data_IF_563337199628
#
_entry.id   IF_563337199628
#
_cell.length_a   1.000
_cell.length_b   1.000
_cell.length_c   1.000
_cell.angle_alpha   90.00
_cell.angle_beta   90.00
_cell.angle_gamma   90.00
#
_symmetry.space_group_name_H-M   'P 1'
#
loop_
_entity.id
_entity.type
_entity.pdbx_description
1 polymer ?
#
# COMPACT_ATOMS: atom_id res chain seq x y z
N UNK A 1 -19.97 12.27 -18.48
CA UNK A 1 -18.97 11.07 -19.16
C UNK A 1 -19.92 10.29 -19.86
N UNK A 2 -19.56 9.27 -21.05
CA UNK A 2 -20.44 8.50 -21.87
C UNK A 2 -20.58 7.36 -21.02
N UNK A 3 -20.22 7.14 -19.69
CA UNK A 3 -20.47 5.68 -19.49
C UNK A 3 -19.20 4.66 -19.60
N UNK A 4 -18.51 5.19 -20.53
CA UNK A 4 -17.23 4.19 -20.88
C UNK A 4 -16.55 4.15 -19.90
N UNK A 5 -15.54 2.64 -19.67
CA UNK A 5 -14.45 2.83 -18.63
C UNK A 5 -13.21 3.85 -19.44
N UNK A 6 -12.46 4.21 -18.95
CA UNK A 6 -11.33 4.72 -18.85
C UNK A 6 -10.01 3.92 -18.62
N UNK A 7 -9.41 3.56 -19.46
CA UNK A 7 -7.79 2.60 -18.74
C UNK A 7 -6.77 3.57 -19.15
N UNK A 8 -6.66 3.77 -17.88
CA UNK A 8 -5.90 4.79 -17.33
C UNK A 8 -4.75 4.60 -15.87
N UNK A 9 -5.09 2.93 -15.82
CA UNK A 9 -4.04 2.71 -14.76
C UNK A 9 -2.95 1.84 -14.84
N UNK A 10 -1.97 1.99 -14.11
CA UNK A 10 -0.76 1.22 -14.27
C UNK A 10 -0.72 0.27 -12.50
N UNK A 11 -2.05 0.61 -11.57
CA UNK A 11 -1.59 -0.05 -10.38
C UNK A 11 -3.01 -1.03 -10.20
N UNK A 12 -4.10 -0.28 -10.94
CA UNK A 12 -5.62 -1.21 -10.63
C UNK A 12 -5.88 -2.92 -10.57
N UNK A 13 -5.24 -2.93 -11.81
CA UNK A 13 -4.55 -4.58 -12.24
C UNK A 13 -3.75 -5.49 -11.23
N UNK A 14 -2.83 -4.84 -10.68
CA UNK A 14 -1.99 -5.80 -9.78
C UNK A 14 -2.83 -5.55 -8.01
N UNK A 15 -3.19 -4.54 -7.89
CA UNK A 15 -4.26 -4.19 -6.79
C UNK A 15 -5.44 -4.98 -6.49
N UNK A 16 -6.01 -5.77 -7.96
CA UNK A 16 -6.98 -6.67 -8.15
C UNK A 16 -6.59 -7.82 -7.90
N UNK A 17 -5.26 -8.28 -8.32
CA UNK A 17 -4.39 -9.79 -8.03
C UNK A 17 -4.05 -9.91 -6.60
N UNK A 18 -3.77 -8.80 -5.76
CA UNK A 18 -3.68 -8.71 -4.50
C UNK A 18 -4.87 -8.81 -3.75
N UNK A 19 -6.28 -8.19 -4.28
CA UNK A 19 -7.61 -8.53 -3.55
C UNK A 19 -7.76 -10.16 -3.41
N UNK A 20 -7.62 -10.67 -4.89
CA UNK A 20 -8.21 -11.83 -5.14
C UNK A 20 -7.60 -13.12 -4.03
N UNK A 21 -5.68 -12.21 -4.00
CA UNK A 21 -5.44 -13.65 -2.84
C UNK A 21 -5.38 -13.12 -1.49
N UNK A 22 -6.08 -11.97 -1.30
CA UNK A 22 -6.56 -11.55 0.55
C UNK A 22 -7.96 -12.47 0.33
N UNK A 23 -8.76 -12.43 -0.60
CA UNK A 23 -9.89 -13.20 -0.97
C UNK A 23 -10.18 -14.54 -0.66
N UNK A 24 -8.91 -15.26 -1.34
CA UNK A 24 -8.72 -16.53 -1.44
C UNK A 24 -8.10 -16.77 0.09
N UNK A 25 -7.17 -16.73 0.53
CA UNK A 25 -6.47 -16.67 1.86
C UNK A 25 -7.84 -16.12 2.85
N UNK A 26 -8.78 -15.83 2.95
CA UNK A 26 -9.71 -15.83 3.89
C UNK A 26 -10.71 -16.78 3.81
N UNK A 27 -11.50 -16.76 2.68
CA UNK A 27 -12.61 -18.11 2.01
C UNK A 27 -11.99 -19.75 2.26
N UNK A 28 -10.81 -19.42 1.27
CA UNK A 28 -10.37 -20.88 0.47
C UNK A 28 -10.91 -21.27 -0.51
N UNK A 29 -11.84 -20.49 -1.18
CA UNK A 29 -12.64 -20.95 -2.41
C UNK A 29 -11.91 -21.34 -3.29
N UNK A 30 -11.76 -22.80 -3.36
CA UNK A 30 -10.91 -23.23 -4.56
C UNK A 30 -11.92 -23.02 -6.10
N UNK A 31 -13.12 -23.14 -6.02
CA UNK A 31 -14.61 -22.60 -6.87
C UNK A 31 -14.21 -21.02 -7.74
N UNK A 32 -14.29 -20.86 -6.83
CA UNK A 32 -13.54 -18.78 -7.25
C UNK A 32 -12.47 -19.01 -7.77
N UNK A 33 -11.16 -19.16 -7.05
CA UNK A 33 -9.96 -19.45 -7.83
C UNK A 33 -10.01 -19.94 -8.94
N UNK A 34 -10.30 -21.25 -9.52
CA UNK A 34 -10.47 -21.71 -10.51
C UNK A 34 -10.91 -20.88 -12.07
N UNK A 35 -11.92 -20.33 -11.63
CA UNK A 35 -12.77 -19.15 -12.19
C UNK A 35 -11.72 -18.10 -12.50
N UNK A 36 -11.25 -17.64 -11.84
CA UNK A 36 -10.46 -15.80 -11.58
C UNK A 36 -9.29 -16.09 -12.35
N UNK A 37 -8.49 -17.41 -11.95
CA UNK A 37 -7.44 -17.94 -12.41
C UNK A 37 -6.82 -17.39 -13.90
N UNK A 38 -7.59 -17.59 -14.75
CA UNK A 38 -7.51 -17.51 -16.12
C UNK A 38 -7.20 -15.52 -16.77
N UNK A 39 -8.35 -15.25 -16.19
CA UNK A 39 -8.70 -13.86 -16.23
C UNK A 39 -7.32 -13.17 -15.72
N UNK A 40 -6.55 -13.32 -14.05
CA UNK A 40 -5.77 -13.21 -13.65
C UNK A 40 -4.30 -13.05 -13.97
N UNK A 41 -4.20 -13.78 -15.02
CA UNK A 41 -3.21 -14.46 -15.78
C UNK A 41 -2.95 -13.41 -16.78
N UNK A 42 -4.25 -13.22 -17.88
CA UNK A 42 -4.40 -12.27 -18.32
C UNK A 42 -4.09 -10.71 -18.24
N UNK A 43 -4.36 -10.81 -17.31
CA UNK A 43 -3.72 -8.88 -16.54
C UNK A 43 -2.13 -9.15 -15.97
N UNK A 44 -1.68 -10.37 -15.88
CA UNK A 44 -0.51 -10.68 -15.95
C UNK A 44 0.81 -10.28 -17.13
N UNK A 45 0.02 -11.17 -17.65
CA UNK A 45 0.42 -11.05 -19.31
C UNK A 45 0.37 -9.95 -19.85
N UNK A 46 -0.37 -8.91 -19.73
CA UNK A 46 -0.55 -7.80 -20.09
C UNK A 46 0.92 -7.07 -19.48
N UNK A 47 1.17 -7.02 -18.54
CA UNK A 47 2.27 -6.34 -17.54
C UNK A 47 3.49 -6.81 -18.79
N UNK A 48 4.11 -8.13 -18.69
CA UNK A 48 4.95 -8.85 -19.92
C UNK A 48 5.33 -8.38 -21.03
N UNK A 49 3.82 -8.67 -21.35
CA UNK A 49 4.18 -7.73 -23.43
C UNK A 49 3.93 -6.19 -23.63
N UNK A 50 3.56 -5.68 -22.53
CA UNK A 50 3.22 -4.29 -22.09
C UNK A 50 1.73 -3.58 -23.25
N UNK A 51 1.62 -2.54 -22.38
CA UNK A 51 0.68 -1.63 -23.15
C UNK A 51 1.05 -0.36 -23.71
N UNK A 52 0.13 0.86 -24.05
CA UNK A 52 0.72 1.99 -24.57
C UNK A 52 0.99 2.85 -22.97
N UNK A 53 0.59 1.97 -21.82
CA UNK A 53 0.67 2.77 -20.47
C UNK A 53 2.04 2.61 -19.54
N UNK A 54 1.92 0.88 -20.07
CA UNK A 54 3.21 0.42 -18.64
C UNK A 54 3.77 -0.75 -19.82
N UNK A 55 5.73 -0.97 -19.88
CA UNK A 55 5.73 -2.36 -20.17
C UNK A 55 7.01 -2.94 -18.91
N UNK A 56 7.38 -4.21 -18.92
CA UNK A 56 7.98 -4.55 -18.12
C UNK A 56 10.12 -4.64 -19.11
N UNK A 57 10.54 -3.82 -18.59
CA UNK A 57 11.78 -3.61 -19.27
C UNK A 57 12.66 -5.36 -19.02
N UNK A 58 13.58 -4.84 -19.92
CA UNK A 58 14.58 -5.92 -19.40
C UNK A 58 15.81 -6.38 -18.19
N UNK A 59 15.22 -6.18 -17.31
CA UNK A 59 15.54 -5.47 -16.45
C UNK A 59 13.98 -6.32 -15.33
N UNK A 60 13.54 -6.58 -15.83
CA UNK A 60 11.91 -7.30 -14.85
C UNK A 60 11.52 -6.20 -14.04
N UNK A 61 11.40 -5.20 -14.47
CA UNK A 61 10.82 -4.07 -13.88
C UNK A 61 9.96 -3.66 -14.68
N UNK A 62 8.31 -3.31 -14.21
CA UNK A 62 7.63 -1.58 -15.03
C UNK A 62 8.45 -1.04 -15.17
N UNK A 63 7.91 -0.06 -16.19
CA UNK A 63 8.22 1.19 -16.58
C UNK A 63 6.71 1.65 -16.87
N UNK A 64 6.34 2.35 -16.24
CA UNK A 64 5.41 3.77 -16.58
C UNK A 64 5.49 4.77 -17.63
N UNK A 65 4.77 4.25 -18.89
CA UNK A 65 5.57 5.19 -20.21
C UNK A 65 4.48 6.38 -19.87
N UNK A 66 3.42 6.70 -19.23
CA UNK A 66 2.73 7.94 -19.35
C UNK A 66 2.30 8.43 -17.46
N UNK A 67 2.24 9.56 -17.64
CA UNK A 67 2.04 10.39 -16.25
C UNK A 67 0.91 9.78 -15.70
N UNK A 68 0.33 10.08 -14.72
CA UNK A 68 -0.98 10.41 -14.00
C UNK A 68 -1.80 8.70 -14.24
N UNK A 69 -0.81 7.96 -13.90
CA UNK A 69 -1.03 6.22 -14.06
C UNK A 69 -1.48 5.41 -12.94
N UNK A 70 -0.46 5.94 -11.82
CA UNK A 70 -0.69 5.33 -10.85
C UNK A 70 -1.68 6.47 -9.61
N UNK A 71 -1.99 5.92 -8.45
CA UNK A 71 -2.77 6.19 -7.24
C UNK A 71 -2.26 8.00 -7.16
N UNK A 72 -0.78 8.24 -7.36
CA UNK A 72 -0.67 9.82 -7.19
C UNK A 72 -1.00 10.44 -9.18
N UNK A 73 -2.36 10.52 -9.11
CA UNK A 73 -2.64 10.77 -10.62
C UNK A 73 -2.89 12.42 -10.86
N UNK A 74 -2.12 13.36 -10.18
CA UNK A 74 -2.10 14.61 -10.64
C UNK A 74 -1.17 15.03 -11.50
N UNK A 75 -0.98 16.36 -12.47
CA UNK A 75 -0.13 16.36 -13.29
C UNK A 75 1.08 17.03 -12.88
N UNK A 76 0.51 17.71 -11.88
CA UNK A 76 2.04 17.97 -10.19
C UNK A 76 2.60 17.19 -9.56
N UNK A 77 2.14 15.85 -9.88
CA UNK A 77 3.05 13.97 -9.56
C UNK A 77 3.20 13.60 -10.95
N UNK A 78 3.84 13.83 -11.50
CA UNK A 78 4.22 13.19 -13.17
C UNK A 78 5.54 12.25 -12.89
N UNK A 79 4.56 10.81 -12.10
CA UNK A 79 5.19 9.46 -12.15
C UNK A 79 5.45 8.90 -13.67
N UNK A 80 6.39 9.16 -14.08
CA UNK A 80 6.84 8.16 -15.32
C UNK A 80 8.12 7.51 -14.87
N UNK A 81 8.39 6.45 -16.01
CA UNK A 81 9.64 5.36 -15.66
C UNK A 81 9.14 4.54 -14.40
N UNK A 82 10.50 3.60 -13.68
CA UNK A 82 10.24 2.61 -12.62
C UNK A 82 9.77 3.41 -11.40
N UNK A 83 8.14 3.05 -11.24
CA UNK A 83 7.90 3.83 -9.61
C UNK A 83 7.98 2.15 -8.66
N UNK A 84 8.33 2.71 -7.32
CA UNK A 84 8.76 1.90 -6.46
C UNK A 84 7.64 1.25 -6.22
N UNK A 85 6.35 2.13 -6.07
CA UNK A 85 4.92 1.04 -5.69
C UNK A 85 4.58 -0.48 -6.83
N UNK A 86 4.38 0.32 -8.25
CA UNK A 86 3.97 -0.52 -9.03
C UNK A 86 5.11 -1.81 -9.45
N UNK A 87 6.77 -1.30 -8.69
CA UNK A 87 7.02 -2.73 -8.84
C UNK A 87 7.00 -3.59 -7.85
N UNK A 88 6.31 -3.11 -6.57
CA UNK A 88 6.67 -3.74 -5.35
C UNK A 88 5.50 -4.67 -5.67
N UNK A 89 4.14 -3.82 -6.41
CA UNK A 89 2.60 -4.61 -6.87
C UNK A 89 2.98 -5.70 -7.85
N UNK A 90 4.02 -5.51 -8.71
CA UNK A 90 4.43 -6.30 -9.66
C UNK A 90 5.04 -7.59 -8.94
N UNK A 91 6.25 -7.46 -8.23
CA UNK A 91 6.81 -8.02 -7.61
C UNK A 91 5.65 -9.32 -6.79
N UNK A 92 5.15 -8.54 -5.84
CA UNK A 92 4.05 -9.49 -5.18
C UNK A 92 3.18 -10.41 -5.73
N UNK A 93 2.50 -9.75 -7.28
CA UNK A 93 1.50 -9.83 -8.08
C UNK A 93 2.21 -11.55 -8.50
N UNK A 94 3.27 -11.22 -9.54
CA UNK A 94 4.22 -12.65 -9.82
C UNK A 94 4.46 -13.67 -8.77
N UNK A 95 3.99 -13.29 -7.32
CA UNK A 95 4.85 -14.44 -6.67
C UNK A 95 2.84 -15.41 -6.07
N UNK A 96 2.51 -13.88 -6.20
CA UNK A 96 0.61 -14.81 -5.82
C UNK A 96 0.39 -15.85 -6.76
N UNK A 97 0.58 -15.18 -8.52
CA UNK A 97 0.37 -16.32 -9.20
C UNK A 97 1.05 -17.34 -9.67
N UNK A 98 2.37 -17.39 -9.41
CA UNK A 98 3.32 -18.59 -8.73
C UNK A 98 2.98 -19.59 -7.69
N UNK A 99 1.81 -18.84 -6.47
CA UNK A 99 1.15 -19.83 -5.49
C UNK A 99 0.08 -20.23 -6.24
N UNK A 100 -0.74 -19.12 -6.64
CA UNK A 100 -1.91 -20.08 -7.53
C UNK A 100 -2.23 -20.77 -8.61
N UNK A 101 -0.60 -20.87 -9.81
CA UNK A 101 -0.25 -21.69 -10.02
C UNK A 101 -0.25 -22.83 -9.85
N UNK A 102 0.89 -23.30 -7.89
CA UNK A 102 1.11 -24.49 -7.90
C UNK A 102 -0.16 -24.86 -7.19
N UNK A 103 -1.31 -23.68 -6.72
CA UNK A 103 -2.57 -24.97 -5.61
C UNK A 103 -3.46 -25.50 -6.50
N UNK A 104 -3.27 -24.65 -8.33
CA UNK A 104 -4.08 -25.33 -9.40
C UNK A 104 -3.84 -25.98 -9.91
N UNK A 105 -2.79 -26.77 -9.75
CA UNK A 105 -1.79 -27.98 -10.33
C UNK A 105 -1.37 -27.15 -12.06
N UNK A 106 -1.18 -25.82 -12.05
CA UNK A 106 -1.32 -25.13 -13.39
C UNK A 106 0.43 -25.22 -13.73
N UNK A 107 0.44 -24.97 -15.12
CA UNK A 107 1.84 -25.44 -15.54
C UNK A 107 2.15 -23.68 -15.45
N UNK A 108 1.73 -22.70 -15.52
CA UNK A 108 2.67 -21.34 -15.03
C UNK A 108 3.66 -20.99 -14.30
N UNK A 109 4.60 -20.73 -14.74
CA UNK A 109 6.06 -20.68 -13.45
C UNK A 109 6.71 -18.68 -14.29
N UNK A 110 6.62 -18.45 -13.14
CA UNK A 110 6.98 -16.95 -12.70
C UNK A 110 8.41 -16.73 -11.81
N UNK A 111 8.66 -18.27 -11.61
CA UNK A 111 10.53 -17.96 -11.12
C UNK A 111 11.54 -16.92 -11.51
N UNK A 112 11.77 -17.25 -13.21
CA UNK A 112 12.65 -15.96 -13.36
C UNK A 112 12.42 -14.69 -13.83
N UNK A 113 11.02 -14.41 -13.59
CA UNK A 113 10.67 -13.33 -13.61
C UNK A 113 10.87 -12.56 -11.94
N UNK A 114 10.34 -13.27 -11.06
CA UNK A 114 10.62 -13.38 -9.12
C UNK A 114 11.80 -12.63 -9.46
N UNK A 115 12.53 -13.71 -9.69
CA UNK A 115 14.40 -13.55 -9.06
C UNK A 115 14.83 -12.28 -9.75
N UNK A 116 14.51 -12.02 -11.29
CA UNK A 116 14.89 -10.94 -11.78
C UNK A 116 14.29 -9.31 -11.37
N UNK A 117 12.77 -9.32 -10.75
CA UNK A 117 12.30 -8.25 -10.10
C UNK A 117 13.08 -8.53 -9.07
N UNK A 118 13.63 -8.93 -8.10
CA UNK A 118 14.82 -9.01 -6.54
C UNK A 118 15.95 -8.67 -6.76
N UNK A 119 16.93 -8.82 -7.89
CA UNK A 119 17.72 -8.74 -8.63
C UNK A 119 17.44 -7.20 -8.98
N UNK A 120 16.50 -7.09 -9.48
CA UNK A 120 16.87 -5.30 -9.59
C UNK A 120 16.11 -4.64 -8.93
N UNK A 121 15.73 -4.75 -7.78
CA UNK A 121 14.82 -4.04 -7.06
C UNK A 121 15.58 -3.11 -6.04
N UNK A 122 16.74 -3.63 -5.66
CA UNK A 122 17.77 -2.50 -5.28
C UNK A 122 18.44 -1.45 -5.73
N UNK A 123 18.19 -1.18 -7.01
CA UNK A 123 17.81 -0.14 -7.82
C UNK A 123 16.93 1.31 -7.02
N UNK A 124 16.09 0.70 -6.44
CA UNK A 124 15.13 1.81 -5.65
C UNK A 124 16.38 1.99 -4.24
N UNK A 125 17.25 1.94 -3.66
CA UNK A 125 17.49 1.80 -2.38
C UNK A 125 18.11 3.53 -2.48
N UNK A 126 17.61 4.08 -1.38
CA UNK A 126 17.97 5.31 -1.66
C UNK A 126 18.75 5.62 -0.07
N UNK A 127 19.28 7.05 0.12
CA UNK A 127 19.72 7.09 1.70
C UNK A 127 18.58 7.23 2.73
N UNK A 128 18.77 6.19 3.81
CA UNK A 128 17.72 5.99 4.76
C UNK A 128 16.05 6.02 4.44
N UNK A 129 15.60 5.63 3.01
CA UNK A 129 14.54 4.81 2.30
C UNK A 129 14.41 4.46 1.02
N UNK A 130 13.59 3.96 0.67
CA UNK A 130 13.59 4.06 -1.13
C UNK A 130 13.10 5.12 -1.70
N UNK A 131 13.57 5.44 -3.09
CA UNK A 131 13.42 6.37 -3.86
C UNK A 131 12.05 6.12 -4.19
N UNK A 132 11.14 7.31 -4.56
CA UNK A 132 9.95 7.12 -5.26
C UNK A 132 10.20 6.71 -6.47
N UNK A 133 10.51 6.70 -7.16
CA UNK A 133 10.77 6.06 -8.64
C UNK A 133 12.70 6.35 -8.95
N UNK A 134 13.34 5.99 -9.86
CA UNK A 134 14.14 5.38 -10.20
C UNK A 134 14.99 7.01 -10.69
N UNK A 135 14.07 8.08 -11.00
CA UNK A 135 14.53 9.03 -11.27
C UNK A 135 14.07 10.39 -9.82
N UNK A 136 13.43 9.84 -9.24
CA UNK A 136 13.27 11.03 -7.82
C UNK A 136 13.09 10.10 -6.83
N UNK A 137 14.43 10.67 -5.90
CA UNK A 137 14.60 10.58 -4.86
C UNK A 137 13.59 10.64 -3.26
N UNK A 138 12.81 11.57 -3.60
CA UNK A 138 11.95 11.83 -2.79
C UNK A 138 10.99 10.78 -1.60
N UNK A 139 11.37 10.89 -0.27
CA UNK A 139 10.61 10.56 0.34
C UNK A 139 8.99 10.28 0.32
N UNK A 140 8.95 9.37 0.10
CA UNK A 140 7.16 9.21 -0.40
C UNK A 140 6.64 7.89 0.22
N UNK A 141 5.43 8.23 0.76
CA UNK A 141 4.83 6.40 1.16
C UNK A 141 4.62 5.59 0.62
N UNK A 142 4.97 5.71 -1.00
CA UNK A 142 4.50 4.65 -2.04
C UNK A 142 5.86 3.28 -1.90
N UNK A 143 6.78 3.70 -0.99
CA UNK A 143 7.84 2.70 -0.02
C UNK A 143 6.90 1.77 0.71
N UNK A 144 5.78 2.26 0.94
CA UNK A 144 5.05 1.00 2.04
C UNK A 144 4.71 -0.18 1.43
N UNK A 145 4.43 -0.19 -0.17
CA UNK A 145 4.24 -1.02 -0.69
C UNK A 145 4.93 -2.13 -0.79
N UNK A 146 6.27 -2.11 -0.87
CA UNK A 146 7.60 -2.95 -0.55
C UNK A 146 7.52 -3.43 0.47
N UNK A 147 7.06 -3.29 1.65
CA UNK A 147 7.11 -3.98 2.67
C UNK A 147 5.60 -4.16 3.52
N UNK A 148 4.64 -3.90 2.74
CA UNK A 148 3.24 -4.15 3.51
C UNK A 148 2.92 -5.22 3.03
N UNK A 149 3.35 -5.38 1.27
CA UNK A 149 2.66 -6.84 1.07
C UNK A 149 2.56 -8.07 1.42
N UNK A 150 1.62 -9.21 1.08
CA UNK A 150 2.34 -10.54 1.05
C UNK A 150 3.38 -11.52 1.12
N UNK A 151 3.68 -10.60 0.02
CA UNK A 151 5.39 -10.77 -0.64
C UNK A 151 6.02 -9.56 -0.65
N UNK A 152 6.59 -9.02 0.41
CA UNK A 152 7.52 -8.15 0.46
C UNK A 152 8.58 -7.95 -0.92
N UNK A 153 8.75 -6.86 -1.54
CA UNK A 153 10.04 -6.58 -2.41
C UNK A 153 11.53 -6.66 -1.70
N UNK A 154 11.52 -6.34 -0.43
CA UNK A 154 13.04 -6.09 0.34
C UNK A 154 12.85 -6.80 1.34
N UNK A 155 14.08 -7.01 1.60
CA UNK A 155 14.61 -7.71 3.63
C UNK A 155 14.37 -7.15 4.80
N UNK A 156 14.59 -7.82 5.39
CA UNK A 156 14.28 -6.81 7.06
C UNK A 156 14.81 -5.76 7.18
N UNK A 157 16.29 -5.62 6.92
CA UNK A 157 16.54 -4.06 7.14
C UNK A 157 16.15 -2.92 5.96
N UNK A 158 15.69 -3.06 5.24
CA UNK A 158 14.76 -2.20 4.33
C UNK A 158 13.42 -2.03 4.88
N UNK A 159 12.81 -3.07 5.21
CA UNK A 159 11.87 -2.97 6.01
C UNK A 159 11.43 -2.30 7.17
N UNK A 160 12.71 -2.35 8.25
CA UNK A 160 12.74 -1.27 8.99
C UNK A 160 12.66 0.50 8.84
N UNK A 161 14.18 0.12 7.74
CA UNK A 161 13.95 1.59 7.06
C UNK A 161 13.14 2.68 6.20
N UNK A 162 12.03 1.66 5.90
CA UNK A 162 11.00 2.24 5.61
C UNK A 162 9.86 2.64 6.64
N UNK A 163 10.17 1.89 7.38
CA UNK A 163 8.74 1.68 8.53
C UNK A 163 9.21 2.98 9.43
N UNK A 164 10.93 3.16 9.72
CA UNK A 164 11.16 4.53 10.80
C UNK A 164 11.21 6.11 10.02
N UNK A 165 11.70 6.06 8.53
CA UNK A 165 11.56 6.64 7.75
C UNK A 165 10.13 7.33 8.01
N UNK A 166 9.07 6.29 7.45
CA UNK A 166 7.36 6.90 7.19
C UNK A 166 7.11 7.58 8.60
N UNK A 167 7.53 6.69 9.79
CA UNK A 167 6.97 7.03 11.37
C UNK A 167 7.36 8.54 11.69
N UNK A 168 8.71 8.76 11.65
CA UNK A 168 9.67 10.13 11.64
C UNK A 168 8.70 11.30 10.83
N UNK A 169 8.82 10.98 9.67
CA UNK A 169 8.32 12.01 8.65
C UNK A 169 7.35 12.24 7.98
N UNK A 170 6.50 10.96 7.74
CA UNK A 170 5.27 10.75 6.71
C UNK A 170 4.17 10.81 7.96
N UNK A 171 4.20 10.11 9.11
CA UNK A 171 2.89 9.87 9.98
C UNK A 171 2.88 10.69 10.68
N UNK A 172 0.96 11.09 10.28
CA UNK A 172 0.72 11.82 11.23
C UNK A 172 -0.41 11.30 11.94
N UNK A 173 -1.09 11.59 13.25
CA UNK A 173 -2.26 10.83 13.83
C UNK A 173 -3.60 10.47 12.98
N UNK A 174 -4.05 11.34 11.92
CA UNK A 174 -5.01 10.56 11.21
C UNK A 174 -4.75 9.93 9.86
N UNK A 175 -3.21 10.30 9.66
CA UNK A 175 -3.16 9.56 8.29
C UNK A 175 -1.71 9.77 7.70
N UNK A 176 -0.98 9.85 6.46
CA UNK A 176 0.57 9.41 6.12
C UNK A 176 0.54 10.70 4.90
N UNK A 177 1.42 11.72 5.21
CA UNK A 177 1.50 12.82 4.33
C UNK A 177 2.15 11.95 3.11
N UNK A 178 1.96 12.69 2.15
CA UNK A 178 2.84 12.30 0.75
C UNK A 178 4.07 12.77 0.54
N UNK A 179 4.29 13.94 1.15
CA UNK A 179 5.61 14.27 1.37
C UNK A 179 5.90 14.98 2.79
N UNK A 180 7.28 14.68 3.29
CA UNK A 180 7.89 15.35 4.61
C UNK A 180 8.04 17.00 4.82
N UNK A 181 7.81 17.64 5.42
CA UNK A 181 7.93 19.04 5.69
C UNK A 181 8.64 19.76 5.35
N UNK A 182 10.13 18.93 5.03
CA UNK A 182 11.49 19.49 4.76
C UNK A 182 11.15 19.68 3.10
N UNK A 183 10.36 18.98 2.43
CA UNK A 183 10.72 18.50 1.01
C UNK A 183 10.20 20.38 0.32
N UNK A 184 10.98 20.79 -0.72
CA UNK A 184 10.65 21.78 -1.45
C UNK A 184 8.79 21.87 -1.93
N UNK A 185 8.46 20.78 -2.20
CA UNK A 185 7.21 21.22 -3.04
C UNK A 185 6.17 20.54 -1.96
N UNK A 186 6.33 20.76 -0.56
CA UNK A 186 5.33 20.22 0.02
C UNK A 186 4.28 21.14 0.31
N UNK A 187 3.02 20.65 0.44
CA UNK A 187 2.02 21.82 0.56
C UNK A 187 1.26 21.50 1.52
N UNK A 188 0.96 22.59 3.10
CA UNK A 188 0.17 22.40 3.82
C UNK A 188 -1.51 22.59 3.29
N UNK A 189 -1.75 23.11 2.61
CA UNK A 189 -3.04 23.83 2.37
C UNK A 189 -3.66 22.79 0.83
N UNK A 190 -4.94 22.67 1.31
CA UNK A 190 -6.04 21.93 0.44
C UNK A 190 -7.05 22.80 0.01
N UNK A 191 -6.47 24.15 -0.56
CA UNK A 191 -7.79 25.18 -0.83
C UNK A 191 -7.61 25.76 -2.15
N UNK A 192 -8.48 26.47 -2.67
CA UNK A 192 -8.15 27.28 -3.83
C UNK A 192 -9.06 26.43 -5.28
N UNK A 193 -8.86 27.08 -6.25
CA UNK A 193 -9.25 26.62 -7.64
C UNK A 193 -9.02 24.92 -7.18
N UNK A 194 -9.77 24.09 -8.62
CA UNK A 194 -9.16 22.60 -9.10
C UNK A 194 -7.78 22.60 -9.50
N UNK A 195 -7.11 23.40 -9.76
CA UNK A 195 -5.90 23.64 -10.55
C UNK A 195 -4.61 23.50 -9.40
N UNK A 196 -5.04 24.34 -7.73
CA UNK A 196 -4.09 24.73 -6.80
C UNK A 196 -4.38 23.66 -5.93
N UNK A 197 -6.04 22.78 -5.78
CA UNK A 197 -5.92 21.47 -5.64
C UNK A 197 -5.46 20.42 -5.70
N UNK A 198 -4.91 20.21 -6.82
CA UNK A 198 -4.15 19.42 -8.00
C UNK A 198 -2.65 19.39 -7.37
N UNK A 199 -2.25 20.53 -7.53
CA UNK A 199 -1.42 20.80 -6.86
C UNK A 199 -0.49 20.28 -5.40
N UNK A 200 -1.33 20.31 -4.55
CA UNK A 200 -1.14 20.10 -3.53
C UNK A 200 -1.82 18.58 -3.04
N UNK A 201 -2.78 18.17 -3.75
CA UNK A 201 -3.23 16.49 -3.64
C UNK A 201 -2.14 15.59 -3.19
N UNK A 202 -1.32 15.27 -4.02
CA UNK A 202 -0.40 14.20 -3.66
C UNK A 202 1.13 14.59 -3.43
N UNK A 203 0.96 16.12 -2.52
CA UNK A 203 2.33 16.95 -2.78
C UNK A 203 2.65 17.66 -1.31
N UNK A 204 1.77 16.50 -0.26
CA UNK A 204 2.02 17.29 0.93
C UNK A 204 0.92 16.41 2.20
N UNK A 205 -0.62 16.36 1.38
CA UNK A 205 -2.03 16.24 1.90
C UNK A 205 -1.38 14.60 2.13
N UNK A 206 -2.49 14.65 3.54
CA UNK A 206 -2.82 13.41 4.52
C UNK A 206 -3.85 12.51 4.32
N UNK A 207 -3.21 11.61 3.74
CA UNK A 207 -4.27 10.25 3.22
C UNK A 207 -4.06 9.08 4.18
N UNK A 208 -5.53 8.75 4.98
CA UNK A 208 -5.73 7.52 6.00
C UNK A 208 -5.29 6.41 5.66
N UNK A 209 -5.48 6.07 4.37
CA UNK A 209 -5.98 4.62 3.76
C UNK A 209 -4.54 4.41 4.23
N UNK A 210 -3.48 5.28 3.86
CA UNK A 210 -2.37 4.62 3.93
C UNK A 210 -1.68 4.24 4.94
N UNK A 211 -2.32 4.57 5.90
CA UNK A 211 -2.42 3.65 7.92
C UNK A 211 -2.13 2.30 7.77
N UNK A 212 -3.28 1.65 6.50
CA UNK A 212 -3.40 0.04 6.64
C UNK A 212 -1.55 -0.75 5.78
N UNK A 213 -1.40 0.31 4.76
CA UNK A 213 0.08 -0.41 4.40
C UNK A 213 1.38 0.02 5.96
N UNK A 214 1.07 0.89 6.33
CA UNK A 214 2.39 0.99 7.44
C UNK A 214 1.66 0.45 8.09
N UNK A 215 0.77 -0.19 8.78
CA UNK A 215 0.05 -1.44 9.67
C UNK A 215 0.92 -2.76 9.26
N UNK A 216 0.13 -3.34 8.00
CA UNK A 216 1.02 -4.09 7.61
C UNK A 216 2.56 -4.49 7.27
N UNK A 217 3.12 -3.30 7.19
CA UNK A 217 4.69 -2.99 7.07
C UNK A 217 4.97 -3.32 8.49
N UNK A 218 4.54 -2.75 9.45
CA UNK A 218 4.90 -3.10 10.45
C UNK A 218 4.57 -4.83 10.86
N UNK A 219 3.66 -4.94 10.51
CA UNK A 219 3.26 -6.17 11.26
C UNK A 219 4.71 -7.30 10.56
N UNK A 220 4.81 -7.22 9.38
CA UNK A 220 5.68 -7.85 8.05
C UNK A 220 7.34 -7.67 8.79
N UNK A 221 7.28 -6.71 9.12
CA UNK A 221 8.86 -6.23 10.48
C UNK A 221 8.51 -7.15 11.07
N UNK A 222 7.04 -7.29 11.80
CA UNK A 222 7.51 -7.71 13.53
C UNK A 222 7.74 -9.30 13.10
N UNK A 223 7.09 -10.22 12.14
CA UNK A 223 7.69 -11.33 12.07
C UNK A 223 9.03 -11.74 11.92
N UNK A 224 9.54 -10.94 11.38
CA UNK A 224 10.76 -10.96 11.44
C UNK A 224 12.05 -10.43 13.29
N UNK A 225 11.09 -10.24 14.15
CA UNK A 225 11.29 -10.41 15.76
C UNK A 225 12.02 -9.12 15.60
N UNK A 226 11.38 -8.36 15.48
CA UNK A 226 11.57 -6.88 15.31
C UNK A 226 10.38 -5.86 16.09
N UNK A 227 10.70 -5.39 17.51
CA UNK A 227 9.37 -4.84 17.81
C UNK A 227 9.41 -3.46 17.17
N UNK A 228 8.12 -3.00 16.11
CA UNK A 228 7.93 -1.77 15.65
C UNK A 228 7.00 -0.98 16.67
N UNK A 229 6.70 0.27 16.09
CA UNK A 229 6.16 1.34 16.89
C UNK A 229 4.72 0.89 16.35
N UNK A 230 4.00 0.03 16.81
CA UNK A 230 2.35 0.03 16.50
C UNK A 230 1.55 1.19 16.43
N UNK A 231 0.57 1.31 15.67
CA UNK A 231 -0.25 2.52 15.84
C UNK A 231 -0.77 2.34 17.11
N UNK A 232 -1.10 3.77 17.69
CA UNK A 232 -2.11 3.99 18.66
C UNK A 232 -3.37 3.90 18.35
N UNK A 233 -3.65 2.89 18.71
CA UNK A 233 -5.64 2.04 18.24
C UNK A 233 -6.39 3.28 18.94
N UNK A 234 -6.39 3.86 20.30
CA UNK A 234 -6.79 4.88 21.44
C UNK A 234 -6.83 6.06 20.19
N UNK A 235 -6.03 6.34 19.26
CA UNK A 235 -5.69 7.65 18.78
C UNK A 235 -6.99 7.46 17.54
N UNK A 236 -6.23 6.13 16.46
CA UNK A 236 -6.90 6.10 15.54
C UNK A 236 -8.61 6.03 15.68
N UNK A 237 -9.12 5.23 16.61
CA UNK A 237 -10.59 5.29 16.84
C UNK A 237 -10.96 6.54 17.64
N UNK A 238 -10.11 7.61 17.85
CA UNK A 238 -10.61 8.46 18.49
C UNK A 238 -10.92 9.87 17.40
N UNK A 239 -10.18 9.33 16.10
CA UNK A 239 -10.57 10.10 14.80
C UNK A 239 -11.81 10.13 14.09
N UNK A 240 -12.34 8.53 14.14
CA UNK A 240 -13.41 8.33 13.61
C UNK A 240 -15.08 8.51 14.72
N UNK A 241 -14.78 8.91 15.70
CA UNK A 241 -15.76 10.11 16.59
C UNK A 241 -16.34 11.23 15.97
N UNK A 242 -17.86 11.10 16.47
CA UNK A 242 -18.37 12.51 16.11
C UNK A 242 -17.91 13.25 16.34
N UNK A 243 -18.09 14.89 15.30
CA UNK A 243 -17.37 15.89 15.81
C UNK A 243 -16.14 16.43 15.40
N UNK A 244 -15.50 15.19 15.14
CA UNK A 244 -13.80 15.29 14.34
C UNK A 244 -14.05 15.07 13.06
N UNK A 245 -15.05 14.66 12.50
CA UNK A 245 -15.29 14.31 11.19
C UNK A 245 -16.27 14.97 10.49
N UNK A 246 -16.22 15.89 9.05
CA UNK A 246 -17.36 16.20 8.12
C UNK A 246 -18.45 15.47 8.14
N UNK A 247 -18.48 13.74 8.41
CA UNK A 247 -19.96 13.31 8.33
C UNK A 247 -19.23 12.08 9.45
N UNK A 248 -20.19 12.23 10.21
CA UNK A 248 -19.70 11.13 11.72
C UNK A 248 -20.15 9.44 11.60
N UNK A 249 -19.12 8.71 11.52
CA UNK A 249 -19.00 7.93 11.86
C UNK A 249 -18.31 7.42 10.46
N UNK A 250 -17.36 8.56 9.36
CA UNK A 250 -17.00 7.91 8.25
C UNK A 250 -15.51 8.96 8.29
N UNK A 251 -14.50 8.57 7.57
CA UNK A 251 -13.54 8.99 7.57
C UNK A 251 -13.50 9.50 6.13
N UNK A 252 -12.83 10.76 5.80
CA UNK A 252 -12.21 11.62 4.68
C UNK A 252 -11.26 10.99 3.82
N UNK A 253 -11.57 11.08 2.98
CA UNK A 253 -10.50 11.02 1.44
C UNK A 253 -8.63 11.33 2.20
N UNK A 254 -8.80 12.94 2.23
CA UNK A 254 -7.67 13.41 2.79
C UNK A 254 -7.89 14.21 4.06
N UNK A 255 -6.73 15.07 4.64
CA UNK A 255 -6.32 16.05 5.33
C UNK A 255 -5.34 17.04 5.01
N UNK A 256 -5.72 18.37 4.91
CA UNK A 256 -4.21 18.93 4.97
C UNK A 256 -3.29 19.00 5.70
N UNK A 257 -2.53 19.96 6.23
CA UNK A 257 -1.10 20.20 7.01
C UNK A 257 -1.62 20.37 7.95
N UNK A 258 -2.71 21.19 8.75
CA UNK A 258 -3.10 21.23 10.05
C UNK A 258 -4.65 20.28 10.30
N UNK A 259 -4.19 19.11 9.65
CA UNK A 259 -5.19 18.10 10.57
C UNK A 259 -6.56 18.33 10.26
N UNK A 260 -7.02 19.25 9.06
CA UNK A 260 -8.22 19.18 8.80
C UNK A 260 -8.92 18.85 7.76
N UNK A 261 -10.21 18.04 7.64
CA UNK A 261 -10.85 17.06 6.58
C UNK A 261 -11.05 17.78 5.37
N UNK A 262 -10.41 17.26 4.27
CA UNK A 262 -11.24 17.69 2.79
C UNK A 262 -11.35 16.34 1.55
N UNK A 263 -11.09 17.14 0.77
CA UNK A 263 -11.78 15.86 -0.18
C UNK A 263 -13.32 15.56 -0.11
N UNK A 264 -13.16 14.09 -0.42
CA UNK A 264 -14.55 13.23 -0.18
C UNK A 264 -14.94 13.05 1.31
N UNK A 265 -15.85 13.47 1.81
CA UNK A 265 -16.09 13.30 3.37
C UNK A 265 -15.96 12.12 3.78
N UNK A 266 -16.62 11.01 2.98
CA UNK A 266 -16.78 9.55 3.72
C UNK A 266 -15.77 8.53 2.46
N UNK A 267 -15.10 8.50 2.34
CA UNK A 267 -14.35 8.17 1.77
C UNK A 267 -13.63 6.36 1.41
N UNK A 268 -14.24 5.34 0.82
CA UNK A 268 -14.70 3.68 1.00
C UNK A 268 -13.31 3.66 1.56
N UNK A 269 -12.00 3.68 0.75
CA UNK A 269 -10.56 3.41 1.12
C UNK A 269 -10.16 3.37 2.66
N UNK A 270 -10.44 5.04 3.15
CA UNK A 270 -9.76 4.97 4.15
C UNK A 270 -10.91 4.70 5.35
N UNK A 271 -11.92 4.14 4.91
CA UNK A 271 -12.72 3.24 6.01
C UNK A 271 -12.51 2.30 6.43
N UNK A 272 -12.77 1.18 4.92
CA UNK A 272 -11.60 0.12 5.25
C UNK A 272 -10.84 -0.19 5.66
N UNK A 273 -9.63 0.70 5.35
CA UNK A 273 -8.26 0.63 5.95
C UNK A 273 -8.17 0.69 7.56
N UNK A 274 -8.98 1.78 7.96
CA UNK A 274 -9.12 1.72 9.26
C UNK A 274 -10.14 0.75 10.22
N UNK A 275 -11.26 -0.04 9.59
CA UNK A 275 -12.05 -0.75 9.83
C UNK A 275 -10.99 -2.23 9.79
N UNK A 276 -10.14 -2.41 8.72
CA UNK A 276 -9.57 -3.84 8.69
C UNK A 276 -8.29 -3.66 10.06
N UNK A 277 -7.68 -2.64 9.81
CA UNK A 277 -7.09 -2.34 11.57
C UNK A 277 -7.61 -3.15 12.28
N UNK A 278 -8.59 -1.92 12.88
CA UNK A 278 -9.24 -2.44 14.17
C UNK A 278 -9.76 -3.87 14.03
N UNK A 279 -9.92 -4.52 13.10
CA UNK A 279 -10.03 -5.97 13.21
C UNK A 279 -9.13 -6.36 13.36
N UNK A 280 -8.07 -6.36 12.86
CA UNK A 280 -7.11 -7.11 12.94
C UNK A 280 -6.46 -7.38 14.76
N UNK A 281 -6.88 -5.69 15.22
CA UNK A 281 -6.23 -5.82 16.81
C UNK A 281 -6.98 -6.29 17.51
N UNK A 282 -8.36 -6.88 17.22
CA UNK A 282 -9.75 -7.08 17.84
C UNK A 282 -9.53 -9.04 17.42
N UNK A 283 -9.19 -9.48 16.66
CA UNK A 283 -9.10 -10.52 16.85
C UNK A 283 -7.63 -11.07 17.42
N UNK A 284 -6.11 -10.57 16.89
CA UNK A 284 -4.98 -10.84 17.77
C UNK A 284 -5.28 -10.35 19.25
N UNK A 285 -6.01 -9.85 19.79
CA UNK A 285 -6.39 -9.52 21.21
C UNK A 285 -7.04 -11.17 21.74
N UNK A 286 -8.15 -11.35 20.94
CA UNK A 286 -8.81 -12.57 21.05
C UNK A 286 -8.07 -13.34 21.47
N UNK A 287 -7.15 -13.61 20.65
CA UNK A 287 -6.30 -15.15 20.39
C UNK A 287 -4.89 -14.83 21.72
N UNK A 288 -4.73 -13.65 22.30
CA UNK A 288 -3.91 -13.89 23.13
C UNK A 288 -4.70 -14.21 24.20
N UNK A 289 -5.79 -13.56 24.39
CA UNK A 289 -6.54 -13.71 25.62
C UNK A 289 -7.41 -15.49 26.03
N UNK A 290 -6.96 -16.03 24.82
CA UNK A 290 -7.55 -17.34 24.38
C UNK A 290 -6.45 -18.44 24.81
N UNK A 291 -5.47 -18.24 24.71
CA UNK A 291 -4.00 -18.49 25.11
C UNK A 291 -3.92 -18.86 26.69
N UNK A 292 -4.01 -17.30 26.89
CA UNK A 292 -3.97 -17.31 28.56
C UNK A 292 -4.17 -18.42 29.65
N UNK A 293 -5.31 -19.62 29.30
CA UNK A 293 -5.92 -20.24 29.97
C UNK A 293 -5.01 -21.43 30.27
N UNK A 294 -3.89 -21.26 30.32
CA UNK A 294 -2.55 -21.79 31.07
C UNK A 294 -2.07 -21.86 32.11
N UNK A 295 -2.61 -21.88 33.47
CA UNK A 295 -1.71 -21.81 35.02
C UNK A 295 -1.10 -20.52 34.88
N UNK A 296 -1.65 -19.61 36.14
CA UNK A 296 -0.87 -19.06 37.05
C UNK A 296 -1.69 -19.43 37.95
N UNK A 297 -0.68 -20.34 38.84
CA UNK A 297 -0.90 -20.49 40.29
C UNK A 297 -0.12 -19.68 41.16
N UNK A 298 -0.64 -18.62 41.73
CA UNK A 298 -0.05 -18.06 42.63
C UNK A 298 0.11 -18.75 44.06
N UNK A 299 1.41 -19.47 44.46
CA UNK A 299 2.18 -19.70 45.50
C UNK A 299 2.02 -18.62 46.22
N UNK A 300 1.16 -18.12 47.23
CA UNK A 300 1.62 -17.26 48.71
C UNK A 300 2.36 -17.30 49.04
N UNK A 301 3.53 -16.45 49.79
CA UNK A 301 4.61 -16.72 51.02
C UNK A 301 4.62 -15.27 51.06
#
# INVERSE_FOLDING_TARGET
>A
MDGRPVFNSSDAQLLYINLAYGYFNETQDLEFLRHAYPFLKKLLTGYIEGTGLYSMDTDFLINCRKAQTTWMDTKYTPRTGKCVEINALWHNALCIMDEFSTLLGAMDNYTAHILGVRNSFPKFHGDGWLRDTLEDDSLRPNQLFAAALPYPAVGKEWMKKIVESTQRHLLTPVGIRTLPLSHRDYSEYYLGSENERDRSYHNGMIWPWLLGLYHDAVQNLAKHGTTGSYLDIKTLAAFSLPGRQPCPGYIPELYDGFLKPAGCVAQAWSCSEIARILHDHMVNNNQCSNNNKAEITVRTK
#
